data_IF_680052651030
#
_entry.id   IF_680052651030
#
_cell.length_a   1.000
_cell.length_b   1.000
_cell.length_c   1.000
_cell.angle_alpha   90.00
_cell.angle_beta   90.00
_cell.angle_gamma   90.00
#
_symmetry.space_group_name_H-M   'P 1'
#
loop_
_entity.id
_entity.type
_entity.pdbx_description
1 polymer ?
#
# COMPACT_ATOMS: atom_id res chain seq x y z
N UNK A 1 -23.59 -8.84 15.70
CA UNK A 1 -22.72 -7.52 14.93
C UNK A 1 -23.98 -7.20 13.79
N UNK A 2 -24.65 -5.77 14.14
CA UNK A 2 -25.72 -5.04 13.23
C UNK A 2 -25.12 -4.92 12.05
N UNK A 3 -25.55 -4.81 10.99
CA UNK A 3 -24.96 -4.54 9.73
C UNK A 3 -24.74 -2.52 10.14
N UNK A 4 -23.39 -2.04 9.67
CA UNK A 4 -22.77 -0.81 9.96
C UNK A 4 -23.90 0.05 9.16
N UNK A 5 -23.53 1.13 9.39
CA UNK A 5 -24.44 2.33 8.39
C UNK A 5 -24.44 2.07 7.07
N UNK A 6 -25.09 2.14 6.37
CA UNK A 6 -25.35 1.76 4.56
C UNK A 6 -24.86 2.69 4.05
N UNK A 7 -23.85 2.31 3.28
CA UNK A 7 -22.43 3.26 2.44
C UNK A 7 -23.63 3.78 1.37
N UNK A 8 -23.75 5.03 1.53
CA UNK A 8 -24.83 5.90 0.64
C UNK A 8 -23.70 6.86 -0.10
N UNK A 9 -23.89 7.01 -1.16
CA UNK A 9 -23.62 8.14 -2.28
C UNK A 9 -21.80 7.19 -2.80
N UNK A 10 -21.46 7.28 -4.12
CA UNK A 10 -20.27 7.25 -4.68
C UNK A 10 -20.09 5.57 -5.23
N UNK A 11 -21.65 5.46 -5.60
CA UNK A 11 -21.86 3.92 -5.86
C UNK A 11 -20.74 3.96 -7.67
N UNK A 12 -20.58 5.06 -7.85
CA UNK A 12 -19.46 5.30 -9.69
C UNK A 12 -18.20 4.90 -9.43
N UNK A 13 -17.62 5.57 -7.91
CA UNK A 13 -16.01 5.26 -7.23
C UNK A 13 -16.30 3.39 -7.12
N UNK A 14 -17.21 3.38 -6.04
CA UNK A 14 -16.94 2.09 -6.11
C UNK A 14 -16.41 0.91 -7.76
N UNK A 15 -18.06 1.15 -7.96
CA UNK A 15 -17.78 0.22 -9.21
C UNK A 15 -16.30 0.46 -10.06
N UNK A 16 -15.60 1.63 -9.72
CA UNK A 16 -14.47 1.82 -10.47
C UNK A 16 -13.58 1.13 -10.11
N UNK A 17 -13.46 0.85 -8.23
CA UNK A 17 -12.26 0.70 -7.73
C UNK A 17 -12.84 -1.40 -7.90
N UNK A 18 -14.14 -1.82 -7.77
CA UNK A 18 -14.17 -3.22 -8.33
C UNK A 18 -13.58 -3.56 -9.27
N UNK A 19 -13.67 -2.70 -10.54
CA UNK A 19 -13.46 -2.70 -11.49
C UNK A 19 -11.81 -3.59 -11.76
N UNK A 20 -11.43 -2.71 -10.88
CA UNK A 20 -9.50 -2.50 -10.72
C UNK A 20 -9.60 -3.63 -10.17
N UNK A 21 -10.01 -4.23 -8.84
CA UNK A 21 -10.02 -5.54 -7.85
C UNK A 21 -10.04 -6.39 -8.91
N UNK A 22 -11.27 -6.45 -9.98
CA UNK A 22 -11.13 -7.95 -10.85
C UNK A 22 -10.63 -7.80 -12.00
N UNK A 23 -9.79 -6.92 -12.07
CA UNK A 23 -8.85 -6.76 -13.18
C UNK A 23 -7.64 -7.29 -12.38
N UNK A 24 -7.44 -7.16 -11.05
CA UNK A 24 -6.18 -7.83 -10.52
C UNK A 24 -6.28 -9.17 -10.51
N UNK A 25 -7.53 -9.74 -10.01
CA UNK A 25 -7.71 -10.87 -9.92
C UNK A 25 -7.14 -11.98 -11.00
N UNK A 26 -7.33 -11.35 -12.26
CA UNK A 26 -6.81 -11.48 -13.81
C UNK A 26 -5.07 -11.69 -13.85
N UNK A 27 -4.30 -10.33 -13.06
CA UNK A 27 -3.41 -10.35 -13.31
C UNK A 27 -3.11 -8.77 -13.74
N UNK A 28 -4.12 -8.28 -14.01
CA UNK A 28 -4.01 -6.83 -14.53
C UNK A 28 -4.06 -6.15 -13.23
N UNK A 29 -2.66 -6.30 -12.65
CA UNK A 29 -2.75 -5.19 -11.23
C UNK A 29 -2.62 -3.66 -11.64
N UNK A 30 -2.97 -3.05 -10.15
CA UNK A 30 -3.21 -1.77 -10.91
C UNK A 30 -3.47 -0.27 -9.63
N UNK A 31 -3.48 0.68 -9.70
CA UNK A 31 -3.81 2.13 -8.87
C UNK A 31 -4.57 2.41 -8.83
N UNK A 32 -4.88 2.97 -7.26
CA UNK A 32 -5.93 3.68 -7.17
C UNK A 32 -5.86 5.17 -6.35
N UNK A 33 -5.90 5.86 -6.26
CA UNK A 33 -5.62 7.29 -5.99
C UNK A 33 -6.72 8.27 -5.15
N UNK A 34 -7.17 8.06 -4.16
CA UNK A 34 -8.10 8.23 -3.86
C UNK A 34 -8.11 9.77 -2.63
N UNK A 35 -8.05 10.93 -3.72
CA UNK A 35 -7.90 11.84 -2.51
C UNK A 35 -9.25 12.71 -2.43
N UNK A 36 -8.94 13.94 -0.78
CA UNK A 36 -10.19 14.22 -0.89
C UNK A 36 -9.86 15.13 0.60
N UNK A 37 -10.85 16.01 1.06
CA UNK A 37 -11.15 16.84 2.17
C UNK A 37 -10.69 15.56 3.41
N UNK A 38 -10.39 16.08 4.86
CA UNK A 38 -10.80 15.30 5.88
C UNK A 38 -12.03 14.78 6.53
N UNK A 39 -12.54 13.61 6.67
CA UNK A 39 -13.85 13.21 6.70
C UNK A 39 -14.75 12.99 6.10
N UNK A 40 -14.35 13.06 5.07
CA UNK A 40 -15.13 12.85 3.20
C UNK A 40 -14.84 11.35 3.52
N UNK A 41 -14.93 10.58 4.07
CA UNK A 41 -15.12 9.34 3.95
C UNK A 41 -13.93 8.12 2.65
N UNK A 42 -12.59 8.86 3.34
CA UNK A 42 -12.17 8.06 1.66
C UNK A 42 -11.77 6.93 2.16
N UNK A 43 -11.14 6.62 3.57
CA UNK A 43 -10.81 5.43 4.39
C UNK A 43 -12.14 4.34 3.87
N UNK A 44 -13.21 4.80 4.68
CA UNK A 44 -14.37 4.31 4.36
C UNK A 44 -14.63 3.59 2.59
N UNK A 45 -14.50 4.93 1.94
CA UNK A 45 -14.54 4.49 0.75
C UNK A 45 -13.59 2.98 0.40
N UNK A 46 -12.53 2.94 0.53
CA UNK A 46 -11.24 1.76 0.39
C UNK A 46 -11.63 0.68 1.09
N UNK A 47 -11.96 0.67 2.15
CA UNK A 47 -12.20 -0.42 3.47
C UNK A 47 -13.27 -0.95 2.27
N UNK A 48 -14.72 -0.37 1.94
CA UNK A 48 -15.48 -0.84 1.50
C UNK A 48 -15.24 -1.53 -0.20
N UNK A 49 -14.38 -0.45 -0.54
CA UNK A 49 -13.84 -1.49 -1.89
C UNK A 49 -13.15 -2.98 -1.80
N UNK A 50 -12.10 -2.91 -1.05
CA UNK A 50 -11.35 -4.19 -0.71
C UNK A 50 -12.67 -4.60 0.15
N UNK A 51 -13.60 -4.94 0.50
CA UNK A 51 -14.49 -5.66 0.95
C UNK A 51 -15.23 -6.30 -0.11
N UNK A 52 -15.35 -5.40 -1.01
CA UNK A 52 -16.07 -6.06 -2.14
C UNK A 52 -15.39 -6.89 -3.24
N UNK A 53 -14.11 -7.39 -3.10
CA UNK A 53 -13.09 -8.20 -3.52
C UNK A 53 -13.05 -9.09 -2.58
N UNK A 54 -13.51 -10.30 -2.80
CA UNK A 54 -13.30 -11.33 -1.57
C UNK A 54 -12.59 -11.83 -1.90
N UNK A 55 -12.31 -12.16 -3.49
CA UNK A 55 -10.90 -13.56 -3.83
C UNK A 55 -9.45 -12.81 -3.69
N UNK A 56 -9.03 -11.20 -3.36
CA UNK A 56 -8.12 -10.97 -3.12
C UNK A 56 -7.46 -10.58 -1.63
N UNK A 57 -7.04 -11.22 -0.91
CA UNK A 57 -6.05 -10.84 0.37
C UNK A 57 -6.15 -9.36 0.77
N UNK A 58 -6.69 -8.93 1.87
CA UNK A 58 -6.56 -7.45 2.31
C UNK A 58 -5.53 -7.40 3.24
N UNK A 59 -4.83 -6.18 2.95
CA UNK A 59 -3.77 -5.37 3.58
C UNK A 59 -3.54 -4.19 4.10
N UNK A 60 -3.92 -3.24 5.32
CA UNK A 60 -3.75 -2.07 5.25
C UNK A 60 -2.48 -1.87 6.33
N UNK A 61 -2.11 -0.95 6.20
CA UNK A 61 -1.27 0.12 6.09
C UNK A 61 -1.77 1.76 6.42
N UNK A 62 -1.47 2.28 7.53
CA UNK A 62 -1.71 3.57 7.79
C UNK A 62 -0.39 4.50 8.60
N UNK A 63 -0.19 5.96 7.77
CA UNK A 63 0.87 6.41 7.84
C UNK A 63 0.53 7.23 9.19
N UNK A 64 0.74 8.00 10.02
CA UNK A 64 0.70 8.31 11.20
C UNK A 64 1.63 10.18 11.42
N UNK A 65 1.03 11.49 12.05
CA UNK A 65 1.69 12.53 11.92
C UNK A 65 2.61 12.10 13.17
N UNK A 66 3.88 10.85 13.04
CA UNK A 66 4.37 10.95 14.25
C UNK A 66 5.94 11.42 13.53
N UNK A 67 6.98 12.35 14.16
CA UNK A 67 7.85 12.56 13.99
C UNK A 67 9.10 11.21 14.05
N UNK A 68 8.74 10.28 15.41
CA UNK A 68 9.23 9.57 15.96
C UNK A 68 9.26 7.87 14.70
N UNK A 69 8.36 8.02 13.97
CA UNK A 69 7.97 7.02 12.83
C UNK A 69 9.61 6.26 12.15
N UNK A 70 10.04 4.98 12.07
CA UNK A 70 10.99 4.25 11.43
C UNK A 70 11.03 4.50 9.91
N UNK A 71 11.82 4.57 9.56
CA UNK A 71 11.81 4.49 8.25
C UNK A 71 11.20 3.26 7.62
N UNK A 72 10.56 3.40 6.35
CA UNK A 72 9.70 2.48 5.78
C UNK A 72 8.28 1.77 6.64
N UNK A 73 8.05 3.01 7.71
CA UNK A 73 6.27 2.32 8.33
C UNK A 73 5.68 1.67 7.83
N UNK A 74 4.92 2.49 6.62
CA UNK A 74 4.25 1.51 5.78
C UNK A 74 4.25 0.55 5.30
N UNK A 75 5.58 0.03 4.83
CA UNK A 75 5.84 -1.12 4.23
C UNK A 75 6.51 -1.97 5.71
N UNK A 76 6.69 -1.70 6.49
CA UNK A 76 6.98 -2.67 7.88
C UNK A 76 5.36 -3.43 7.93
N UNK A 77 4.47 -2.23 8.05
CA UNK A 77 3.28 -3.07 8.59
C UNK A 77 2.45 -3.76 7.42
N UNK A 78 2.91 -3.74 5.96
CA UNK A 78 2.34 -4.68 4.51
C UNK A 78 3.04 -6.26 4.97
N UNK A 79 4.39 -5.95 5.42
CA UNK A 79 5.39 -7.18 5.11
C UNK A 79 4.78 -8.04 6.43
N UNK A 80 4.76 -7.33 7.40
CA UNK A 80 4.22 -7.81 9.12
C UNK A 80 2.99 -8.47 8.90
N UNK A 81 2.43 -7.81 8.00
CA UNK A 81 0.81 -8.34 7.73
C UNK A 81 0.44 -9.66 6.75
N UNK A 82 1.56 -9.60 5.70
CA UNK A 82 1.38 -9.87 4.98
C UNK A 82 2.20 -11.74 5.29
N UNK A 83 3.31 -11.58 5.98
CA UNK A 83 4.31 -12.62 6.50
C UNK A 83 3.59 -13.28 7.58
N UNK A 84 2.10 -13.02 7.69
CA UNK A 84 1.13 -14.34 8.94
C UNK A 84 1.06 -15.35 7.72
N UNK A 85 0.73 -14.98 6.79
CA UNK A 85 0.03 -15.78 5.35
C UNK A 85 0.93 -16.42 4.71
N UNK A 86 1.88 -15.96 4.18
CA UNK A 86 2.48 -16.09 3.04
C UNK A 86 4.22 -15.36 3.94
N UNK A 87 4.71 -16.81 4.26
CA UNK A 87 6.27 -17.10 4.97
C UNK A 87 7.16 -16.60 4.09
N UNK A 88 8.41 -15.68 3.97
CA UNK A 88 9.17 -15.44 3.39
C UNK A 88 10.45 -16.17 3.45
N UNK A 89 10.64 -17.02 2.61
CA UNK A 89 11.91 -17.67 2.51
C UNK A 89 13.43 -17.04 3.13
N UNK A 90 14.10 -17.74 3.48
CA UNK A 90 15.58 -17.55 3.94
C UNK A 90 16.02 -16.10 3.26
N UNK A 91 16.10 -16.43 1.75
CA UNK A 91 16.71 -15.22 1.07
C UNK A 91 15.58 -13.94 1.37
N UNK A 92 14.12 -14.10 1.39
CA UNK A 92 13.52 -13.13 1.36
C UNK A 92 13.43 -12.29 2.23
N UNK A 93 13.41 -13.26 3.90
CA UNK A 93 13.67 -12.47 5.13
C UNK A 93 14.79 -12.08 4.86
N UNK A 94 15.93 -12.50 4.71
CA UNK A 94 17.51 -11.74 4.56
C UNK A 94 17.02 -10.59 3.87
N UNK A 95 17.06 -10.29 2.48
CA UNK A 95 16.33 -9.18 1.98
C UNK A 95 15.31 -7.94 2.48
N UNK A 96 14.49 -8.79 3.59
CA UNK A 96 13.07 -7.76 3.52
C UNK A 96 13.92 -7.09 5.29
N UNK A 97 14.81 -7.83 5.85
CA UNK A 97 15.48 -7.57 6.82
C UNK A 97 16.42 -6.34 7.38
N UNK A 98 16.40 -5.33 5.85
CA UNK A 98 16.52 -4.41 5.91
C UNK A 98 15.41 -3.20 6.52
N UNK A 99 14.51 -3.41 5.76
CA UNK A 99 13.08 -2.46 6.15
C UNK A 99 13.05 -2.47 8.21
N UNK A 100 13.48 -3.34 8.91
CA UNK A 100 13.54 -3.67 10.28
C UNK A 100 14.74 -2.87 10.93
N UNK A 101 16.01 -3.36 10.28
CA UNK A 101 17.11 -2.65 10.56
C UNK A 101 17.42 -1.33 9.97
N UNK A 102 17.27 -0.75 9.07
CA UNK A 102 17.74 0.32 8.50
C UNK A 102 18.82 0.05 7.98
N UNK A 103 19.46 1.45 7.06
CA UNK A 103 20.90 1.47 6.13
C UNK A 103 21.91 0.72 7.17
N UNK A 104 22.03 0.46 8.44
CA UNK A 104 23.23 0.12 8.48
C UNK A 104 24.05 -1.48 9.40
N UNK A 105 22.59 -2.08 8.19
CA UNK A 105 22.85 -3.52 8.86
C UNK A 105 23.19 -3.88 7.35
N UNK A 106 23.47 -3.87 6.48
CA UNK A 106 24.16 -4.35 5.45
C UNK A 106 26.17 -3.93 5.10
N UNK A 107 26.69 -4.75 4.65
CA UNK A 107 28.21 -4.54 4.78
C UNK A 107 28.34 -3.32 3.32
N UNK A 108 29.43 -2.55 3.81
CA UNK A 108 29.82 -1.21 2.86
C UNK A 108 30.43 -1.75 1.43
N UNK A 109 29.64 -2.71 0.82
CA UNK A 109 30.17 -3.03 -0.48
C UNK A 109 29.32 -2.34 -1.79
N UNK A 110 28.26 -1.97 -1.31
CA UNK A 110 27.43 -0.96 -2.62
C UNK A 110 26.92 0.76 -1.78
N UNK A 111 26.88 1.11 -2.72
CA UNK A 111 26.27 2.85 -2.64
C UNK A 111 24.86 2.74 -1.97
N UNK A 112 24.56 3.26 -1.72
CA UNK A 112 23.16 4.13 -0.87
C UNK A 112 22.24 4.17 -2.01
N UNK A 113 22.38 4.32 -2.99
CA UNK A 113 21.45 3.90 -4.24
C UNK A 113 20.97 2.63 -4.69
N UNK A 114 22.24 2.31 -4.52
CA UNK A 114 21.95 0.49 -5.04
C UNK A 114 21.48 -0.30 -4.22
N UNK A 115 21.96 -0.21 -2.85
CA UNK A 115 21.42 -0.42 -1.22
C UNK A 115 19.75 -0.53 -1.41
N UNK A 116 18.92 0.75 -1.84
CA UNK A 116 17.64 0.90 -1.59
C UNK A 116 17.34 0.48 -2.71
N UNK A 117 17.57 0.64 -3.75
CA UNK A 117 16.85 -0.27 -5.35
C UNK A 117 16.97 -1.72 -4.84
N UNK A 118 18.04 -2.45 -4.25
CA UNK A 118 18.03 -4.06 -3.99
C UNK A 118 16.61 -4.44 -2.91
N UNK A 119 16.67 -3.13 -1.96
CA UNK A 119 15.09 -3.26 -0.88
C UNK A 119 13.95 -3.12 -1.52
N UNK A 120 14.37 -2.25 -2.57
CA UNK A 120 12.66 -1.51 -3.59
C UNK A 120 11.74 -3.39 -4.54
N UNK A 121 13.30 -3.79 -4.51
CA UNK A 121 13.07 -4.87 -5.79
C UNK A 121 12.66 -5.95 -4.81
N UNK A 122 13.54 -6.29 -3.68
CA UNK A 122 12.99 -7.11 -2.94
C UNK A 122 11.70 -6.96 -1.98
N UNK A 123 10.70 -6.15 -1.78
CA UNK A 123 9.62 -5.83 -1.33
C UNK A 123 8.68 -5.81 -2.65
N UNK A 124 9.32 -5.89 -3.46
CA UNK A 124 7.99 -5.67 -4.83
C UNK A 124 8.52 -7.41 -5.09
N UNK A 125 9.27 -7.97 -5.40
CA UNK A 125 9.20 -9.64 -5.54
C UNK A 125 8.73 -10.00 -4.37
N UNK A 126 8.83 -9.75 -3.04
CA UNK A 126 8.08 -10.52 -2.00
C UNK A 126 6.52 -10.31 -1.73
N UNK A 127 6.30 -9.45 -2.15
CA UNK A 127 4.72 -9.09 -2.23
C UNK A 127 3.71 -9.54 -4.22
N UNK A 128 4.54 -9.62 -5.08
CA UNK A 128 4.35 -10.46 -5.91
C UNK A 128 4.33 -11.85 -5.69
N UNK A 129 5.24 -12.35 -5.27
CA UNK A 129 4.97 -13.74 -5.17
C UNK A 129 4.12 -14.49 -3.81
N UNK A 130 3.71 -13.02 -2.87
CA UNK A 130 2.75 -13.45 -1.91
C UNK A 130 1.12 -13.32 -2.87
N UNK A 131 1.17 -12.52 -4.26
CA UNK A 131 -0.07 -12.39 -4.44
C UNK A 131 -0.60 -13.79 -5.63
N UNK A 132 0.53 -14.18 -5.66
CA UNK A 132 0.58 -15.12 -6.92
C UNK A 132 -1.15 -16.07 -6.41
N UNK A 133 -1.19 -16.15 -5.25
CA UNK A 133 -2.36 -17.44 -5.07
C UNK A 133 -3.62 -16.45 -5.36
N UNK A 134 -3.66 -15.79 -4.24
CA UNK A 134 -5.07 -15.26 -4.24
C UNK A 134 -5.09 -13.59 -4.83
N UNK A 135 -4.30 -12.94 -4.77
CA UNK A 135 -3.80 -12.06 -5.44
C UNK A 135 -3.73 -11.05 -4.02
N UNK A 136 -3.63 -9.48 -4.07
CA UNK A 136 -3.45 -8.83 -2.66
C UNK A 136 -4.26 -7.26 -3.41
N UNK A 137 -4.98 -6.66 -2.17
CA UNK A 137 -5.41 -5.06 -1.78
C UNK A 137 -4.17 -5.02 -0.90
N UNK A 138 -3.65 -3.51 -1.55
CA UNK A 138 -2.98 -3.39 -0.29
C UNK A 138 -3.54 -1.66 -0.17
N UNK A 139 -4.14 -1.37 1.09
CA UNK A 139 -4.50 -0.30 1.39
C UNK A 139 -3.38 0.71 2.01
N UNK A 140 -2.97 1.52 1.73
CA UNK A 140 -2.33 2.33 2.27
C UNK A 140 -3.33 4.03 2.38
N UNK A 141 -3.47 4.33 3.40
CA UNK A 141 -3.96 5.23 4.44
C UNK A 141 -3.16 6.30 5.01
N UNK A 142 -3.79 7.77 4.46
CA UNK A 142 -3.17 8.94 4.86
C UNK A 142 -1.97 8.62 4.25
N UNK A 143 -1.02 8.80 3.56
CA UNK A 143 -0.15 8.65 2.69
C UNK A 143 0.69 10.61 2.73
N UNK A 144 -0.03 11.52 3.30
CA UNK A 144 0.37 12.45 3.16
C UNK A 144 1.09 12.81 4.65
N UNK A 145 1.42 11.68 5.46
CA UNK A 145 1.84 11.65 6.68
C UNK A 145 3.15 10.40 6.53
N UNK A 146 3.08 9.98 5.49
CA UNK A 146 4.22 8.98 5.05
C UNK A 146 5.60 9.28 5.20
N UNK A 147 6.52 8.50 6.11
CA UNK A 147 8.07 8.99 5.47
C UNK A 147 8.71 8.97 4.04
N UNK A 148 9.44 9.50 3.76
CA UNK A 148 10.36 9.88 2.74
C UNK A 148 10.63 8.62 1.57
N UNK A 149 11.25 7.85 2.61
CA UNK A 149 11.70 6.44 2.37
C UNK A 149 10.26 5.41 1.60
N UNK A 150 9.19 5.24 2.66
CA UNK A 150 7.96 4.80 2.60
C UNK A 150 7.21 5.38 1.33
N UNK A 151 7.53 6.54 1.05
CA UNK A 151 7.01 7.37 -0.50
C UNK A 151 7.91 7.28 -1.76
N UNK A 152 8.73 6.77 -1.62
CA UNK A 152 9.79 6.56 -2.82
C UNK A 152 9.32 4.90 -3.20
N UNK A 153 9.63 4.16 -1.83
CA UNK A 153 8.83 2.93 -1.78
C UNK A 153 7.74 2.39 -3.24
N UNK A 154 6.41 3.31 -2.04
CA UNK A 154 5.24 3.36 -2.56
C UNK A 154 5.21 3.63 -4.28
N UNK A 155 5.95 4.35 -4.69
CA UNK A 155 6.10 5.19 -5.75
C UNK A 155 6.59 4.09 -7.34
N UNK A 156 7.96 3.32 -6.29
CA UNK A 156 8.28 2.17 -6.97
C UNK A 156 7.56 1.29 -7.24
N UNK A 157 6.47 0.75 -6.28
CA UNK A 157 5.37 -0.47 -6.23
C UNK A 157 4.29 -0.24 -7.37
N UNK A 158 4.18 1.00 -7.14
CA UNK A 158 3.10 1.43 -8.56
C UNK A 158 3.64 1.67 -9.59
N UNK A 159 5.00 1.65 -10.26
CA UNK A 159 4.99 2.12 -11.16
C UNK A 159 5.49 0.45 -11.71
N UNK A 160 5.48 -1.02 -10.83
CA UNK A 160 5.65 -1.77 -11.37
C UNK A 160 4.79 -3.21 -11.04
N UNK A 161 3.35 -2.27 -10.69
CA UNK A 161 2.25 -3.63 -10.52
C UNK A 161 1.52 -3.92 -11.82
N UNK A 162 1.55 -2.97 -12.43
CA UNK A 162 1.25 -3.62 -14.22
C UNK A 162 1.32 -5.54 -14.15
N UNK A 163 0.76 -5.94 -14.54
CA UNK A 163 1.35 -7.32 -15.00
C UNK A 163 1.27 -8.17 -13.74
N UNK A 164 0.66 -7.65 -12.50
CA UNK A 164 0.83 -8.83 -10.76
C UNK A 164 -0.66 -8.47 -10.68
N UNK A 165 -0.76 -9.56 -9.62
CA UNK A 165 -2.06 -9.34 -9.16
C UNK A 165 -2.46 -9.01 -7.53
N UNK A 166 -1.99 -7.64 -7.89
CA UNK A 166 -1.93 -6.33 -7.05
C UNK A 166 -2.92 -5.01 -6.94
N UNK A 167 -3.76 -4.58 -6.28
CA UNK A 167 -3.95 -3.52 -6.75
C UNK A 167 -3.36 -2.83 -5.17
N UNK A 168 -3.32 -1.43 -5.38
CA UNK A 168 -2.70 -0.66 -4.42
C UNK A 168 -4.24 1.06 -4.39
N UNK A 169 -4.43 0.15 -3.25
CA UNK A 169 -5.62 1.78 -2.74
C UNK A 169 -4.99 2.95 -2.02
N UNK A 170 -4.56 4.13 -2.40
CA UNK A 170 -3.98 4.87 -1.67
C UNK A 170 -4.77 6.07 -1.32
N UNK A 171 -4.83 6.32 -0.24
CA UNK A 171 -5.42 7.85 0.63
C UNK A 171 -4.94 9.07 0.98
N UNK A 172 -5.19 9.91 0.40
CA UNK A 172 -4.68 10.85 1.13
C UNK A 172 -5.69 12.48 1.18
N UNK A 173 -5.05 13.70 2.03
CA UNK A 173 -5.19 14.75 2.30
C UNK A 173 -5.75 15.66 1.00
N UNK A 174 -6.00 16.15 0.39
CA UNK A 174 -6.38 17.21 -0.42
C UNK A 174 -6.51 18.77 0.40
N UNK A 175 -5.36 19.36 0.21
CA UNK A 175 -5.69 21.27 1.51
C UNK A 175 -6.73 21.24 0.42
N UNK A 176 -7.71 22.03 1.23
CA UNK A 176 -8.38 22.91 0.74
C UNK A 176 -7.70 24.28 0.36
N UNK A 177 -8.08 24.94 -0.10
CA UNK A 177 -7.51 25.84 -0.91
C UNK A 177 -7.38 27.33 -0.21
N UNK A 178 -7.03 27.70 0.16
CA UNK A 178 -7.26 28.99 0.97
C UNK A 178 -7.80 29.88 0.43
N UNK A 179 -9.33 29.98 1.08
CA UNK A 179 -10.20 31.35 0.37
C UNK A 179 -10.22 32.05 -0.13
N UNK A 180 -10.49 32.32 -1.53
CA UNK A 180 -10.00 33.43 -1.74
C UNK A 180 -11.60 34.68 -1.05
N UNK A 181 -10.41 35.66 -0.23
CA UNK A 181 -11.39 36.38 0.33
C UNK A 181 -11.87 37.51 -0.24
N UNK A 182 -13.29 37.25 -0.97
CA UNK A 182 -14.24 38.13 -1.25
C UNK A 182 -14.13 39.34 -0.57
#
# INVERSE_FOLDING_TARGET
MGPGPEFVGRAAELALLAGLADAAALGEGGVALIGGEPGIGKTRLADEAAARAPCLARVRARAVPDEGCPPYWLFRQVIGEVSKTFIPNELQHARLSFLAQGPQAQPARLDLAEQRFAVFEAVRDYLTAAAAGSGLVLLFDDVQWADPPSLRLLRHLAEGVAGSRIVLLITYRIPRPAGGTS
#
